data_IF_830817486896
#
_entry.id   IF_830817486896
#
_cell.length_a   1.000
_cell.length_b   1.000
_cell.length_c   1.000
_cell.angle_alpha   90.00
_cell.angle_beta   90.00
_cell.angle_gamma   90.00
#
_symmetry.space_group_name_H-M   'P 1'
#
loop_
_entity.id
_entity.type
_entity.pdbx_description
1 polymer ?
#
# COMPACT_ATOMS: atom_id res chain seq x y z
N UNK A 1 10.56 10.57 -1.79
CA UNK A 1 11.78 10.59 -2.80
C UNK A 1 12.38 11.82 -2.89
N UNK A 2 13.56 11.50 -2.62
CA UNK A 2 15.08 12.13 -2.46
C UNK A 2 16.07 12.28 -3.74
N UNK A 3 15.97 13.40 -4.81
CA UNK A 3 17.15 12.95 -5.93
C UNK A 3 18.63 12.91 -5.15
N UNK A 4 18.80 13.95 -4.40
CA UNK A 4 20.09 14.43 -4.11
C UNK A 4 20.41 13.68 -3.45
N UNK A 5 20.22 12.31 -2.50
CA UNK A 5 20.85 11.55 -2.07
C UNK A 5 21.31 10.15 -2.98
N UNK A 6 21.03 10.52 -4.40
CA UNK A 6 21.67 9.73 -5.51
C UNK A 6 23.20 10.12 -5.86
N UNK A 7 23.45 11.65 -5.12
CA UNK A 7 24.58 11.97 -5.66
C UNK A 7 25.71 12.10 -4.57
N UNK A 8 25.03 11.36 -3.95
CA UNK A 8 25.79 10.77 -2.37
C UNK A 8 26.17 9.49 -2.36
N UNK A 9 25.89 8.61 -3.28
CA UNK A 9 25.18 7.52 -3.21
C UNK A 9 24.39 6.90 -2.25
N UNK A 10 23.22 7.47 -2.02
CA UNK A 10 22.16 6.87 -0.98
C UNK A 10 21.53 6.58 -1.09
N UNK A 11 20.77 5.95 -0.98
CA UNK A 11 19.05 5.04 -1.68
C UNK A 11 17.81 6.69 -1.79
N UNK A 12 17.53 7.03 -3.00
CA UNK A 12 17.03 8.54 -2.95
C UNK A 12 15.22 7.89 -2.30
N UNK A 13 14.89 6.81 -2.37
CA UNK A 13 13.86 6.44 -1.71
C UNK A 13 13.48 6.04 -0.38
N UNK A 14 12.96 6.08 0.74
CA UNK A 14 12.69 6.30 1.95
C UNK A 14 10.85 6.21 2.25
N UNK A 15 11.09 4.67 3.11
CA UNK A 15 9.59 4.55 3.48
C UNK A 15 9.39 5.06 4.76
N UNK A 16 8.62 6.18 4.86
CA UNK A 16 8.46 6.43 6.67
C UNK A 16 7.53 6.16 7.17
N UNK A 17 6.26 5.27 6.51
CA UNK A 17 5.65 4.63 7.14
C UNK A 17 5.88 3.35 7.46
N UNK A 18 5.54 3.14 9.22
CA UNK A 18 5.99 2.02 9.55
C UNK A 18 5.02 0.54 8.76
N UNK A 19 4.81 -0.55 9.45
CA UNK A 19 4.16 -1.88 8.87
C UNK A 19 2.90 -1.53 9.03
N UNK A 20 2.16 -1.81 8.29
CA UNK A 20 0.82 -1.36 8.63
C UNK A 20 -0.02 -2.88 9.49
N UNK A 21 -1.17 -2.55 9.96
CA UNK A 21 -2.04 -3.82 10.87
C UNK A 21 -2.73 -4.04 10.20
N UNK A 22 -2.47 -5.24 8.81
CA UNK A 22 -3.34 -5.79 7.73
C UNK A 22 -4.99 -6.06 8.38
N UNK A 23 -4.89 -6.61 9.15
CA UNK A 23 -6.28 -7.27 9.93
C UNK A 23 -7.27 -5.66 9.88
N UNK A 24 -6.96 -4.98 10.02
CA UNK A 24 -8.06 -3.69 10.08
C UNK A 24 -8.25 -3.03 8.73
N UNK A 25 -7.34 -3.67 7.22
CA UNK A 25 -7.50 -2.95 6.14
C UNK A 25 -9.12 -3.15 5.52
N UNK A 26 -9.63 -3.93 5.65
CA UNK A 26 -11.14 -3.80 5.47
C UNK A 26 -12.20 -2.84 6.33
N UNK A 27 -11.83 -3.64 7.44
CA UNK A 27 -12.11 -2.25 8.60
C UNK A 27 -12.27 -1.10 8.27
N UNK A 28 -11.54 -0.45 7.46
CA UNK A 28 -10.89 1.05 7.23
C UNK A 28 -11.99 0.89 5.98
N UNK A 29 -12.14 0.29 5.01
CA UNK A 29 -13.06 0.25 3.83
C UNK A 29 -14.03 0.54 4.28
N UNK A 30 -14.68 -0.61 4.93
CA UNK A 30 -15.89 -0.30 5.49
C UNK A 30 -16.29 0.72 6.55
N UNK A 31 -15.52 1.52 7.23
CA UNK A 31 -15.32 2.91 7.53
C UNK A 31 -16.01 4.19 6.84
N UNK A 32 -15.72 3.62 5.56
CA UNK A 32 -16.06 5.29 4.86
C UNK A 32 -17.34 4.85 3.92
N UNK A 33 -18.25 5.66 3.23
CA UNK A 33 -19.96 5.60 2.72
C UNK A 33 -19.36 5.36 1.31
N UNK A 34 -18.11 5.95 0.70
CA UNK A 34 -17.85 5.65 -0.54
C UNK A 34 -17.51 4.00 -0.83
N UNK A 35 -17.10 3.50 0.11
CA UNK A 35 -17.05 2.02 -0.08
C UNK A 35 -17.74 1.01 0.46
N UNK A 36 -18.97 1.25 1.48
CA UNK A 36 -20.33 0.13 1.88
C UNK A 36 -21.15 0.93 0.94
N UNK A 37 -21.37 2.18 0.01
CA UNK A 37 -22.14 1.93 -1.26
C UNK A 37 -22.26 0.72 -2.03
N UNK A 38 -20.71 0.47 -2.46
CA UNK A 38 -20.41 -0.49 -3.54
C UNK A 38 -21.07 -1.84 -2.47
N UNK A 39 -20.91 -1.65 -1.73
CA UNK A 39 -20.97 -3.30 -0.72
C UNK A 39 -22.66 -3.56 -0.60
N UNK A 40 -23.71 -2.12 -0.36
CA UNK A 40 -24.96 -2.44 -0.41
C UNK A 40 -25.48 -3.16 -1.40
N UNK A 41 -24.87 -2.35 -2.70
CA UNK A 41 -25.43 -2.38 -4.17
C UNK A 41 -24.93 -4.18 -4.63
N UNK A 42 -23.65 -4.28 -4.42
CA UNK A 42 -23.17 -5.50 -5.15
C UNK A 42 -22.15 -6.48 -4.23
N UNK A 43 -23.30 -7.23 -3.20
CA UNK A 43 -22.20 -7.49 -2.15
C UNK A 43 -21.25 -8.79 -2.84
N UNK A 44 -21.81 -9.47 -3.64
CA UNK A 44 -20.68 -10.58 -4.27
C UNK A 44 -19.20 -9.48 -4.39
N UNK A 45 -19.44 -8.84 -5.43
CA UNK A 45 -18.49 -8.39 -6.33
C UNK A 45 -17.67 -7.35 -5.33
N UNK A 46 -18.05 -6.67 -4.22
CA UNK A 46 -17.54 -5.74 -3.43
C UNK A 46 -16.82 -6.47 -2.32
N UNK A 47 -16.75 -7.91 -2.28
CA UNK A 47 -16.18 -8.58 -1.57
C UNK A 47 -14.93 -8.97 -2.04
N UNK A 48 -15.25 -9.29 -3.80
CA UNK A 48 -13.78 -9.59 -4.43
C UNK A 48 -13.31 -8.58 -4.72
N UNK A 49 -13.71 -7.36 -5.48
CA UNK A 49 -13.24 -6.19 -5.10
C UNK A 49 -12.00 -5.97 -3.82
N UNK A 50 -12.46 -6.05 -2.32
CA UNK A 50 -11.91 -5.74 -0.85
C UNK A 50 -10.68 -6.56 -0.89
N UNK A 51 -11.19 -7.79 -1.49
CA UNK A 51 -9.59 -8.56 -1.22
C UNK A 51 -9.01 -8.74 -2.02
N UNK A 52 -9.51 -8.21 -3.69
CA UNK A 52 -8.56 -7.73 -4.50
C UNK A 52 -7.31 -5.92 -4.09
N UNK A 53 -7.85 -5.24 -3.43
CA UNK A 53 -8.00 -3.96 -3.18
C UNK A 53 -6.84 -4.16 -1.79
N UNK A 54 -6.96 -5.20 -0.74
CA UNK A 54 -5.99 -5.48 -0.02
C UNK A 54 -4.66 -6.24 -0.48
N UNK A 55 -4.63 -7.12 -1.36
CA UNK A 55 -3.74 -7.39 -2.14
C UNK A 55 -2.49 -6.57 -3.20
N UNK A 56 -3.59 -5.89 -3.25
CA UNK A 56 -2.63 -4.88 -4.09
C UNK A 56 -2.20 -3.88 -3.00
N UNK A 57 -2.57 -3.49 -1.70
CA UNK A 57 -1.81 -2.67 -1.26
C UNK A 57 -0.98 -3.47 -0.60
N UNK A 58 -0.91 -4.56 -0.79
CA UNK A 58 0.01 -5.64 0.37
C UNK A 58 1.09 -5.80 -0.88
N UNK A 59 0.41 -6.01 -2.27
CA UNK A 59 1.90 -5.81 -3.15
C UNK A 59 2.73 -4.53 -3.35
N UNK A 60 1.73 -3.26 -3.39
CA UNK A 60 2.60 -2.00 -3.40
C UNK A 60 3.55 -1.86 -2.12
N UNK A 61 2.91 -1.71 -0.85
CA UNK A 61 3.91 -1.97 0.39
C UNK A 61 5.17 -3.17 0.24
N UNK A 62 5.14 -4.01 -0.33
CA UNK A 62 6.31 -4.64 -0.14
C UNK A 62 7.17 -4.20 -1.37
N UNK A 63 6.78 -3.89 -2.53
CA UNK A 63 7.38 -3.14 -3.65
C UNK A 63 8.16 -1.96 -2.77
N UNK A 64 7.72 -0.94 -1.93
CA UNK A 64 8.05 0.29 -1.51
C UNK A 64 9.17 -0.90 -0.49
N UNK A 65 8.89 -1.40 0.45
CA UNK A 65 10.18 -2.25 1.15
C UNK A 65 11.28 -2.29 0.49
N UNK A 66 11.07 -2.95 -0.98
CA UNK A 66 12.01 -3.63 -1.78
C UNK A 66 13.18 -2.64 -2.00
N UNK A 67 12.65 -1.44 -2.66
CA UNK A 67 13.01 0.14 -2.59
C UNK A 67 13.67 0.70 -2.09
N UNK A 68 13.18 0.77 -0.46
CA UNK A 68 14.03 1.13 0.47
C UNK A 68 14.95 0.69 1.10
N UNK A 69 15.11 -0.71 1.07
CA UNK A 69 16.17 -1.85 1.56
C UNK A 69 17.40 -2.27 0.00
N UNK A 70 16.77 -1.35 -1.31
CA UNK A 70 17.81 -1.52 -2.30
C UNK A 70 19.17 -0.93 -1.92
N UNK A 71 20.15 -2.10 -2.15
CA UNK A 71 21.72 -0.97 -1.89
C UNK A 71 21.83 -0.57 -3.38
N UNK A 72 21.87 1.14 -3.03
CA UNK A 72 22.24 2.26 -3.73
C UNK A 72 23.88 2.39 -4.54
N UNK A 73 24.29 1.13 -5.66
CA UNK A 73 25.18 1.10 -6.19
C UNK A 73 25.36 2.24 -7.20
N UNK A 74 26.12 3.15 -7.70
CA UNK A 74 26.14 3.80 -8.97
C UNK A 74 26.85 3.25 -9.78
#
# INVERSE_FOLDING_TARGET
YNPALEAEGKNPFILDSKEPEWSGFQDFLKGEVRYTSLLKQYPVEAGELFQIAEDNAKWRYNNYKRLANQVWEK
#
